data_IF_586922190173
#
_entry.id   IF_586922190173
#
_cell.length_a   1.000
_cell.length_b   1.000
_cell.length_c   1.000
_cell.angle_alpha   90.00
_cell.angle_beta   90.00
_cell.angle_gamma   90.00
#
_symmetry.space_group_name_H-M   'P 1'
#
loop_
_entity.id
_entity.type
_entity.pdbx_description
1 polymer ?
#
# COMPACT_ATOMS: atom_id res chain seq x y z
N UNK A 1 0.07 17.14 -5.53
CA UNK A 1 1.14 18.11 -5.33
C UNK A 1 2.68 17.39 -5.94
N UNK A 2 3.35 17.85 -6.54
CA UNK A 2 4.98 17.59 -6.73
C UNK A 2 5.76 18.45 -5.53
N UNK A 3 6.71 17.06 -5.07
CA UNK A 3 7.27 17.98 -4.32
C UNK A 3 9.02 17.71 -5.01
N UNK A 4 9.44 18.53 -5.03
CA UNK A 4 11.31 18.73 -5.61
C UNK A 4 12.04 18.52 -4.96
N UNK A 5 13.18 17.75 -4.85
CA UNK A 5 14.21 17.33 -3.95
C UNK A 5 15.31 17.20 -4.81
N UNK A 6 16.25 18.69 -4.51
CA UNK A 6 17.75 18.68 -4.91
C UNK A 6 18.64 17.94 -3.98
N UNK A 7 19.65 16.81 -4.49
CA UNK A 7 20.84 16.36 -3.94
C UNK A 7 22.17 16.87 -4.48
N UNK A 8 22.86 17.05 -3.57
CA UNK A 8 24.13 17.74 -4.26
C UNK A 8 25.33 16.49 -3.59
N UNK A 9 26.13 15.84 -4.70
CA UNK A 9 26.79 14.66 -4.18
C UNK A 9 28.46 15.48 -4.99
N UNK A 10 29.44 15.99 -4.13
CA UNK A 10 30.63 16.31 -4.23
C UNK A 10 31.58 14.74 -4.46
N UNK A 11 32.52 14.90 -5.07
CA UNK A 11 33.40 13.79 -5.41
C UNK A 11 34.96 14.05 -5.66
N UNK A 12 35.53 14.20 -4.75
CA UNK A 12 36.96 14.37 -4.85
C UNK A 12 38.21 13.84 -4.64
N UNK A 13 38.71 13.70 -6.15
CA UNK A 13 40.00 13.04 -5.89
C UNK A 13 40.77 13.40 -7.54
N UNK A 14 41.73 13.31 -7.22
CA UNK A 14 42.78 13.14 -7.90
C UNK A 14 42.76 13.77 -9.85
N UNK A 15 44.25 14.76 -10.02
CA UNK A 15 44.15 15.27 -11.44
C UNK A 15 44.34 14.13 -12.65
N UNK A 16 43.25 13.92 -13.28
CA UNK A 16 43.25 13.64 -14.83
C UNK A 16 42.35 14.31 -15.32
N UNK A 17 42.53 14.98 -16.49
CA UNK A 17 41.12 15.87 -17.00
C UNK A 17 40.22 15.44 -17.56
N UNK A 18 39.59 15.20 -17.22
CA UNK A 18 38.01 14.82 -17.01
C UNK A 18 37.56 15.93 -16.46
N UNK A 19 36.18 16.60 -17.32
CA UNK A 19 35.80 17.67 -17.07
C UNK A 19 34.72 17.68 -15.53
N UNK A 20 35.54 17.48 -14.74
CA UNK A 20 34.91 17.75 -13.75
C UNK A 20 34.20 18.64 -13.20
N UNK A 21 32.81 18.79 -13.30
CA UNK A 21 31.92 19.90 -12.93
C UNK A 21 30.58 20.63 -13.72
N UNK A 22 29.96 18.98 -14.13
CA UNK A 22 28.39 18.46 -14.44
C UNK A 22 27.82 17.97 -13.38
N UNK A 23 26.92 19.18 -12.81
CA UNK A 23 26.42 18.52 -11.76
C UNK A 23 24.77 18.30 -12.45
N UNK A 24 25.21 16.82 -12.38
CA UNK A 24 23.96 16.18 -13.27
C UNK A 24 22.96 16.34 -12.02
N UNK A 25 21.76 17.65 -12.01
CA UNK A 25 20.84 16.99 -11.04
C UNK A 25 19.63 16.36 -11.81
N UNK A 26 19.50 15.12 -11.30
CA UNK A 26 18.46 14.69 -11.58
C UNK A 26 17.53 14.96 -10.30
N UNK A 27 16.39 15.23 -11.32
CA UNK A 27 14.46 15.55 -10.45
C UNK A 27 14.37 14.35 -10.28
N UNK A 28 14.49 13.37 -9.27
CA UNK A 28 13.55 12.18 -8.74
C UNK A 28 12.33 12.84 -8.62
N UNK A 29 10.97 12.28 -9.44
CA UNK A 29 9.66 12.68 -8.99
C UNK A 29 9.15 11.37 -8.54
N UNK A 30 8.86 11.62 -7.48
CA UNK A 30 8.42 10.71 -5.86
C UNK A 30 6.82 10.98 -6.30
N UNK A 31 6.35 9.39 -6.10
CA UNK A 31 4.47 9.72 -6.44
C UNK A 31 4.38 10.15 -4.97
N UNK A 32 3.56 10.87 -4.50
CA UNK A 32 3.09 11.14 -2.83
C UNK A 32 1.69 10.06 -2.80
N UNK A 33 2.09 9.10 -1.28
CA UNK A 33 1.24 8.40 -1.48
C UNK A 33 0.01 9.08 -1.19
N UNK A 34 -1.10 9.32 -2.04
CA UNK A 34 -2.28 9.99 -1.27
C UNK A 34 -3.43 9.05 -0.52
N UNK A 35 -3.89 10.03 0.44
CA UNK A 35 -4.87 9.22 1.48
C UNK A 35 -6.35 9.00 0.43
N UNK A 36 -7.06 7.89 0.74
CA UNK A 36 -8.58 7.75 0.06
C UNK A 36 -9.38 8.43 0.58
N UNK A 37 -10.20 9.11 -1.08
CA UNK A 37 -11.31 10.24 -0.61
C UNK A 37 -12.49 9.75 0.08
N UNK A 38 -12.61 10.52 1.33
CA UNK A 38 -14.01 10.11 2.38
C UNK A 38 -14.81 10.46 1.29
N UNK A 39 -15.88 9.58 0.89
CA UNK A 39 -17.69 9.68 0.90
C UNK A 39 -18.63 9.22 1.90
N UNK A 40 -19.35 10.09 1.95
CA UNK A 40 -20.14 9.87 3.20
C UNK A 40 -21.86 9.54 2.21
N UNK A 41 -22.22 8.62 3.07
CA UNK A 41 -23.46 7.92 2.40
C UNK A 41 -24.51 7.41 3.18
N UNK A 42 -25.40 8.80 3.70
CA UNK A 42 -26.55 8.99 4.41
C UNK A 42 -27.92 7.93 3.97
N UNK A 43 -27.73 7.21 2.63
CA UNK A 43 -28.85 6.79 2.51
C UNK A 43 -29.01 5.19 3.41
N UNK A 44 -29.91 4.17 3.17
CA UNK A 44 -29.89 2.96 3.48
C UNK A 44 -28.97 2.26 2.87
N UNK A 45 -28.38 1.30 3.38
CA UNK A 45 -27.89 0.09 2.73
C UNK A 45 -28.76 -0.69 2.06
N UNK A 46 -28.86 -1.25 0.35
CA UNK A 46 -29.82 -1.75 -0.17
C UNK A 46 -29.19 -3.33 -0.79
N UNK A 47 -29.78 -4.05 -0.44
CA UNK A 47 -29.24 -5.93 -1.15
C UNK A 47 -29.62 -5.22 -2.82
N UNK A 48 -28.76 -5.59 -3.67
CA UNK A 48 -28.70 -5.45 -4.84
C UNK A 48 -28.74 -7.37 -5.68
N UNK A 49 -29.53 -7.58 -6.20
CA UNK A 49 -29.20 -8.69 -6.76
C UNK A 49 -28.16 -8.84 -8.11
N UNK A 50 -27.08 -9.50 -8.20
CA UNK A 50 -25.92 -9.67 -8.98
C UNK A 50 -26.36 -9.87 -10.23
N UNK A 51 -27.46 -10.78 -10.31
CA UNK A 51 -28.34 -11.41 -11.32
C UNK A 51 -28.78 -10.62 -12.15
N UNK A 52 -29.83 -9.19 -11.58
CA UNK A 52 -29.90 -8.28 -11.87
C UNK A 52 -29.45 -7.16 -12.97
N UNK A 53 -27.54 -7.16 -12.69
CA UNK A 53 -27.26 -6.01 -13.23
C UNK A 53 -26.57 -6.92 -14.67
N UNK A 54 -26.50 -6.10 -15.49
CA UNK A 54 -26.05 -6.58 -17.03
C UNK A 54 -25.00 -7.04 -17.31
N UNK A 55 -23.59 -6.58 -16.36
CA UNK A 55 -22.37 -6.26 -16.55
C UNK A 55 -21.45 -6.87 -15.48
N UNK A 56 -20.59 -7.88 -15.73
CA UNK A 56 -19.90 -8.49 -15.04
C UNK A 56 -18.78 -8.31 -14.86
N UNK A 57 -17.83 -8.38 -14.07
CA UNK A 57 -16.47 -7.64 -13.81
C UNK A 57 -15.49 -8.46 -12.60
N UNK A 58 -14.17 -8.41 -12.74
CA UNK A 58 -13.65 -9.79 -11.61
C UNK A 58 -13.90 -11.22 -12.50
N UNK A 59 -13.68 -12.46 -11.29
CA UNK A 59 -13.63 -13.52 -12.16
C UNK A 59 -12.31 -13.96 -11.72
N UNK A 60 -12.41 -15.55 -12.10
CA UNK A 60 -11.52 -16.43 -11.66
C UNK A 60 -11.24 -16.41 -10.13
N UNK A 61 -10.02 -16.48 -9.25
CA UNK A 61 -9.58 -16.43 -8.01
C UNK A 61 -9.73 -15.54 -7.26
N UNK A 62 -9.70 -13.98 -7.98
CA UNK A 62 -10.20 -13.00 -7.51
C UNK A 62 -12.15 -12.84 -7.17
N UNK A 63 -12.60 -13.82 -7.38
CA UNK A 63 -14.32 -13.66 -6.96
C UNK A 63 -15.09 -13.04 -8.10
N UNK A 64 -16.00 -13.55 -7.52
CA UNK A 64 -17.27 -12.55 -9.17
C UNK A 64 -17.72 -11.27 -8.37
N UNK A 65 -17.66 -10.51 -9.72
CA UNK A 65 -18.28 -9.15 -8.81
C UNK A 65 -19.23 -8.56 -10.20
N UNK A 66 -19.79 -7.28 -9.59
CA UNK A 66 -20.65 -6.83 -10.97
C UNK A 66 -20.20 -5.00 -11.21
N UNK A 67 -20.56 -4.47 -12.16
CA UNK A 67 -20.44 -2.88 -12.45
C UNK A 67 -21.60 -2.20 -12.05
N UNK A 68 -21.50 -1.57 -10.92
CA UNK A 68 -22.03 -1.09 -10.06
C UNK A 68 -22.09 0.68 -10.04
N UNK A 69 -22.91 1.85 -9.80
CA UNK A 69 -23.14 3.10 -10.31
C UNK A 69 -22.14 3.35 -9.02
N UNK A 70 -21.17 4.06 -9.38
CA UNK A 70 -20.05 4.45 -8.57
C UNK A 70 -20.04 5.55 -7.50
N UNK A 71 -21.19 5.97 -7.87
CA UNK A 71 -21.58 7.15 -6.42
C UNK A 71 -22.42 6.77 -5.11
N UNK A 72 -22.60 5.17 -5.68
CA UNK A 72 -23.49 4.74 -4.73
C UNK A 72 -22.95 3.50 -3.73
N UNK A 73 -21.73 3.60 -3.69
CA UNK A 73 -20.31 2.85 -2.77
C UNK A 73 -19.60 3.70 -2.31
N UNK A 74 -19.39 3.40 -1.27
CA UNK A 74 -18.22 4.10 -0.12
C UNK A 74 -16.91 3.19 -0.64
N UNK A 75 -16.71 3.12 -1.44
CA UNK A 75 -15.81 2.21 -2.42
C UNK A 75 -14.45 2.94 -3.13
N UNK A 76 -13.15 3.05 -2.82
CA UNK A 76 -12.40 3.59 -3.86
C UNK A 76 -12.27 3.13 -5.14
N UNK A 77 -12.48 4.14 -6.02
CA UNK A 77 -12.60 3.67 -7.35
C UNK A 77 -11.14 3.04 -7.95
N UNK A 78 -9.99 3.51 -7.90
CA UNK A 78 -8.93 3.36 -8.19
C UNK A 78 -8.50 2.16 -7.86
N UNK A 79 -9.50 1.02 -6.30
CA UNK A 79 -9.26 -0.13 -5.75
C UNK A 79 -9.56 -1.19 -6.67
N UNK A 80 -10.88 -0.75 -7.22
CA UNK A 80 -11.87 -1.78 -7.63
C UNK A 80 -12.34 -1.24 -8.76
N UNK A 81 -11.67 -0.26 -9.54
CA UNK A 81 -11.65 -0.32 -11.24
C UNK A 81 -11.09 -1.62 -11.97
N UNK A 82 -12.08 -2.11 -12.70
CA UNK A 82 -12.24 -2.76 -14.02
C UNK A 82 -12.24 -2.65 -15.29
N UNK A 83 -11.64 -3.03 -16.13
CA UNK A 83 -11.97 -2.49 -17.59
C UNK A 83 -13.10 -3.37 -18.09
N UNK A 84 -13.62 -4.05 -17.40
CA UNK A 84 -14.83 -4.58 -17.67
C UNK A 84 -16.43 -3.73 -17.14
N UNK A 85 -15.54 -2.22 -16.57
CA UNK A 85 -16.91 -1.58 -16.34
C UNK A 85 -16.34 -0.03 -16.94
N UNK A 86 -17.58 0.53 -17.31
CA UNK A 86 -17.16 1.94 -17.17
C UNK A 86 -16.93 3.12 -16.69
N UNK A 87 -15.33 3.09 -16.62
CA UNK A 87 -14.85 3.87 -15.86
C UNK A 87 -15.42 5.60 -15.36
N UNK A 88 -16.01 5.83 -17.00
CA UNK A 88 -16.79 7.50 -16.00
C UNK A 88 -17.72 7.06 -15.32
N UNK A 89 -18.39 6.07 -14.51
CA UNK A 89 -19.80 5.91 -14.20
C UNK A 89 -19.77 4.83 -13.14
N UNK A 90 -19.05 4.23 -13.33
CA UNK A 90 -19.21 2.54 -12.61
C UNK A 90 -17.67 1.96 -12.04
N UNK A 91 -17.87 1.08 -11.27
CA UNK A 91 -16.82 0.38 -10.32
C UNK A 91 -17.19 -1.00 -10.42
N UNK A 92 -16.54 -1.82 -9.86
CA UNK A 92 -16.12 -3.61 -9.96
C UNK A 92 -16.65 -3.68 -8.80
N UNK A 93 -17.89 -3.93 -8.49
CA UNK A 93 -18.43 -4.11 -7.02
C UNK A 93 -18.45 -5.81 -6.94
N UNK A 94 -17.77 -6.71 -5.30
CA UNK A 94 -17.73 -7.86 -4.96
C UNK A 94 -19.19 -8.32 -4.81
N UNK A 95 -19.44 -9.29 -5.78
CA UNK A 95 -21.15 -10.03 -5.56
C UNK A 95 -21.67 -10.24 -3.80
N UNK A 96 -20.89 -10.78 -3.17
CA UNK A 96 -20.77 -10.45 -1.60
C UNK A 96 -20.97 -8.77 -0.91
N UNK A 97 -20.35 -8.00 -1.84
CA UNK A 97 -20.70 -6.25 -1.37
C UNK A 97 -22.37 -6.16 -2.07
N UNK A 98 -22.85 -6.68 -2.93
CA UNK A 98 -23.71 -6.13 -3.57
C UNK A 98 -24.81 -7.09 -2.59
N UNK A 99 -24.89 -8.07 -2.22
CA UNK A 99 -25.59 -9.22 -1.05
C UNK A 99 -25.94 -8.70 0.30
N UNK A 100 -24.67 -7.77 0.81
CA UNK A 100 -24.47 -7.75 1.72
C UNK A 100 -25.13 -6.50 2.73
N UNK A 101 -26.10 -5.82 1.86
CA UNK A 101 -27.35 -5.09 2.38
C UNK A 101 -26.96 -4.58 4.35
N UNK A 102 -25.99 -3.51 4.14
CA UNK A 102 -25.20 -3.43 5.63
C UNK A 102 -24.37 -4.38 6.54
N UNK A 103 -24.93 -5.77 6.39
CA UNK A 103 -23.93 -6.67 7.38
C UNK A 103 -22.41 -6.61 6.86
N UNK A 104 -21.77 -6.71 8.25
CA UNK A 104 -20.49 -6.72 8.67
C UNK A 104 -19.66 -7.97 7.78
N UNK A 105 -18.64 -7.88 7.17
CA UNK A 105 -18.11 -8.51 6.84
C UNK A 105 -17.50 -9.56 7.99
N UNK A 106 -17.09 -11.08 7.25
CA UNK A 106 -16.93 -12.22 8.12
C UNK A 106 -15.40 -11.87 9.11
N UNK A 107 -15.31 -11.98 10.14
CA UNK A 107 -14.18 -11.47 10.96
C UNK A 107 -13.13 -12.53 11.07
N UNK A 108 -11.99 -12.17 10.97
CA UNK A 108 -10.49 -12.82 11.06
C UNK A 108 -9.98 -12.58 11.75
N UNK A 109 -8.67 -13.13 11.91
CA UNK A 109 -7.34 -12.62 12.81
C UNK A 109 -6.24 -12.22 11.64
N UNK A 110 -5.74 -10.56 11.87
CA UNK A 110 -5.18 -10.21 11.15
C UNK A 110 -3.88 -11.10 11.40
N UNK A 111 -2.60 -10.12 10.57
CA UNK A 111 -1.24 -11.04 10.54
C UNK A 111 -0.75 -10.31 11.59
N UNK A 112 -0.69 -8.96 12.09
CA UNK A 112 -0.42 -8.28 13.29
C UNK A 112 -0.72 -8.63 14.80
N UNK A 113 -2.13 -10.26 14.58
CA UNK A 113 -2.85 -10.55 15.64
C UNK A 113 -4.34 -10.05 16.44
N UNK A 114 -4.57 -8.67 15.49
CA UNK A 114 -5.59 -7.60 15.66
C UNK A 114 -6.76 -8.09 14.64
N UNK A 115 -7.69 -7.34 15.64
CA UNK A 115 -9.03 -7.95 14.80
C UNK A 115 -9.01 -7.70 12.82
N UNK A 116 -9.81 -8.20 12.32
CA UNK A 116 -9.72 -8.16 11.04
C UNK A 116 -10.91 -8.65 10.52
N UNK A 117 -11.27 -8.01 9.40
CA UNK A 117 -12.31 -8.82 8.01
C UNK A 117 -11.90 -9.08 7.15
N UNK A 118 -12.86 -9.94 6.13
CA UNK A 118 -12.45 -11.02 5.24
C UNK A 118 -12.97 -9.71 3.85
N UNK A 119 -12.24 -9.51 3.21
CA UNK A 119 -12.29 -8.50 2.10
C UNK A 119 -12.40 -9.28 0.67
N UNK A 120 -13.14 -8.91 -0.46
CA UNK A 120 -12.48 -9.04 -1.55
C UNK A 120 -11.48 -9.19 -2.16
N UNK A 121 -10.97 -10.25 -2.67
CA UNK A 121 -9.69 -9.81 -3.60
C UNK A 121 -9.80 -9.36 -5.21
N UNK A 122 -11.12 -9.19 -5.32
CA UNK A 122 -11.30 -7.73 -6.49
C UNK A 122 -10.42 -6.22 -6.09
N UNK A 123 -10.32 -6.12 -4.34
CA UNK A 123 -9.64 -5.08 -4.47
C UNK A 123 -7.91 -5.36 -4.55
N UNK A 124 -7.64 -4.23 -5.83
CA UNK A 124 -6.28 -4.42 -6.10
C UNK A 124 -5.27 -4.26 -4.91
N UNK A 125 -5.55 -3.49 -3.75
CA UNK A 125 -4.83 -3.36 -2.68
C UNK A 125 -4.62 -4.73 -1.88
N UNK A 126 -5.27 -5.52 -1.64
CA UNK A 126 -6.29 -6.64 -1.26
C UNK A 126 -5.41 -7.85 -1.95
N UNK A 127 -5.02 -8.24 -3.35
CA UNK A 127 -4.75 -8.88 -4.16
C UNK A 127 -3.66 -8.58 -4.62
N UNK A 128 -2.54 -7.10 -4.25
CA UNK A 128 -1.27 -6.99 -4.63
C UNK A 128 -0.32 -7.52 -3.19
N UNK A 129 -1.37 -7.30 -1.97
CA UNK A 129 -0.76 -7.67 -0.67
C UNK A 129 -0.88 -9.16 0.11
N UNK A 130 -1.58 -10.04 -1.15
CA UNK A 130 -2.21 -11.27 -1.13
C UNK A 130 -0.97 -12.08 0.17
N UNK A 131 0.22 -12.36 0.10
CA UNK A 131 1.10 -12.76 0.94
C UNK A 131 1.52 -12.54 2.21
N UNK A 132 0.86 -10.94 2.09
CA UNK A 132 0.78 -10.16 4.02
C UNK A 132 -0.66 -10.82 4.57
N UNK A 133 -1.86 -10.39 3.78
CA UNK A 133 -3.47 -10.71 4.45
C UNK A 133 -3.53 -11.66 5.07
N UNK A 134 -3.13 -12.46 3.67
CA UNK A 134 -3.33 -14.10 4.11
C UNK A 134 -4.70 -14.22 3.93
N UNK A 135 -5.43 -15.57 3.98
CA UNK A 135 -6.76 -15.69 3.64
C UNK A 135 -7.19 -16.44 5.05
N UNK A 136 -6.74 -16.98 5.82
CA UNK A 136 -6.83 -17.00 7.04
C UNK A 136 -8.68 -17.73 6.90
N UNK A 137 -9.49 -17.69 8.14
CA UNK A 137 -10.70 -18.37 7.61
C UNK A 137 -11.78 -17.65 5.86
N UNK A 138 -11.41 -16.61 5.89
CA UNK A 138 -12.21 -15.92 5.07
C UNK A 138 -12.02 -17.24 3.80
N UNK A 139 -13.04 -16.66 2.84
CA UNK A 139 -13.27 -17.85 1.49
C UNK A 139 -12.00 -17.39 0.42
N UNK A 140 -12.10 -18.37 -0.44
CA UNK A 140 -11.08 -18.43 -1.38
C UNK A 140 -10.83 -17.13 -2.06
N UNK A 141 -11.84 -15.94 -2.48
CA UNK A 141 -12.00 -15.13 -3.05
C UNK A 141 -11.57 -13.62 -2.21
N UNK A 142 -11.17 -14.21 -0.80
CA UNK A 142 -11.14 -12.95 0.04
C UNK A 142 -9.88 -12.79 1.04
N UNK A 143 -9.80 -11.87 1.55
CA UNK A 143 -8.03 -11.79 2.26
C UNK A 143 -8.75 -11.48 3.62
N UNK A 144 -8.35 -11.43 4.75
CA UNK A 144 -8.11 -10.95 6.02
C UNK A 144 -7.55 -9.58 6.33
N UNK A 145 -7.90 -8.63 6.17
CA UNK A 145 -7.30 -7.34 6.21
C UNK A 145 -7.70 -6.86 7.57
N UNK A 146 -6.64 -6.18 8.20
CA UNK A 146 -7.05 -5.67 9.58
C UNK A 146 -8.07 -4.58 10.03
N UNK A 147 -8.79 -4.28 11.13
CA UNK A 147 -10.23 -3.53 10.95
C UNK A 147 -9.58 -1.63 11.49
N UNK A 148 -8.06 -1.47 11.53
CA UNK A 148 -7.11 -0.20 11.54
C UNK A 148 -6.45 -0.26 10.49
N UNK A 149 -5.60 0.35 10.29
CA UNK A 149 -4.56 0.73 9.53
C UNK A 149 -3.32 0.06 10.61
N UNK A 150 -2.61 -0.68 10.51
CA UNK A 150 -1.14 -0.82 11.29
C UNK A 150 -0.42 -0.06 10.74
N UNK A 151 -0.39 0.93 10.09
CA UNK A 151 -0.04 2.18 9.76
C UNK A 151 0.06 3.18 10.74
N UNK A 152 -1.51 3.83 10.51
CA UNK A 152 -1.86 5.23 11.91
C UNK A 152 -1.84 4.43 13.36
N UNK A 153 -2.36 2.88 13.48
CA UNK A 153 -3.08 2.53 14.48
C UNK A 153 -4.29 3.08 14.89
N UNK A 154 -5.30 4.22 13.83
CA UNK A 154 -6.03 4.92 14.49
C UNK A 154 -6.97 4.64 13.04
N UNK A 155 -6.52 4.96 11.66
CA UNK A 155 -7.15 4.79 11.00
C UNK A 155 -8.32 3.72 10.34
N UNK A 156 -9.65 3.82 10.26
CA UNK A 156 -10.28 2.72 9.92
C UNK A 156 -10.18 2.04 8.67
N UNK A 157 -9.64 1.05 8.41
CA UNK A 157 -9.84 0.26 6.55
C UNK A 157 -10.98 0.31 6.10
N UNK A 158 -11.87 -0.42 7.02
CA UNK A 158 -13.28 -0.15 6.40
C UNK A 158 -13.76 -1.90 6.30
N UNK A 159 -12.35 -2.88 6.41
CA UNK A 159 -12.58 -3.98 6.66
C UNK A 159 -13.61 -4.89 7.28
N UNK A 160 -13.60 -3.95 8.84
CA UNK A 160 -14.76 -4.56 9.54
C UNK A 160 -16.02 -3.32 9.56
N UNK A 161 -16.22 -2.83 8.78
CA UNK A 161 -17.05 -1.71 8.70
C UNK A 161 -18.58 -2.84 8.06
N UNK A 162 -19.77 -1.97 8.14
CA UNK A 162 -20.89 -2.27 7.15
C UNK A 162 -20.65 -2.85 5.74
N UNK A 163 -21.06 -3.19 5.42
CA UNK A 163 -20.68 -3.61 3.83
C UNK A 163 -22.03 -3.56 3.42
N UNK A 164 -21.82 -2.80 1.72
CA UNK A 164 -23.18 -2.85 1.34
C UNK A 164 -23.17 -1.70 -0.01
N UNK A 165 -23.87 -1.37 -0.06
CA UNK A 165 -24.11 -0.38 -1.52
C UNK A 165 -25.72 0.71 -1.29
N UNK A 166 -25.97 1.76 -1.50
CA UNK A 166 -26.55 2.36 -1.37
C UNK A 166 -27.68 2.97 -2.18
N UNK A 167 -28.87 3.01 -1.67
CA UNK A 167 -30.11 3.33 -2.53
C UNK A 167 -30.00 4.76 -3.43
N UNK A 168 -29.26 5.55 -2.58
CA UNK A 168 -28.73 7.27 -3.44
C UNK A 168 -27.89 7.12 -3.24
N UNK A 169 -26.75 8.14 -4.23
CA UNK A 169 -25.52 8.81 -4.15
C UNK A 169 -24.95 8.91 -2.60
N UNK A 170 -23.87 8.73 -2.81
CA UNK A 170 -23.13 9.33 -1.57
C UNK A 170 -22.87 10.33 -1.94
N UNK A 171 -22.30 11.04 -0.73
CA UNK A 171 -21.65 12.82 -1.09
C UNK A 171 -20.48 13.07 -0.23
N UNK A 172 -19.65 13.87 -0.63
CA UNK A 172 -18.35 14.43 -0.37
C UNK A 172 -17.16 14.08 -1.34
N UNK A 173 -16.04 13.79 -1.37
CA UNK A 173 -15.11 13.49 -1.47
C UNK A 173 -14.16 14.61 -1.80
N UNK A 174 -13.61 15.05 -0.77
CA UNK A 174 -12.90 16.07 -0.94
C UNK A 174 -12.09 16.44 0.11
N UNK A 175 -10.61 16.10 0.40
CA UNK A 175 -9.94 16.32 1.07
C UNK A 175 -9.48 14.79 1.90
N UNK A 176 -8.68 13.95 1.81
CA UNK A 176 -8.32 13.16 2.68
C UNK A 176 -7.09 13.26 3.46
N UNK A 177 -7.01 13.34 4.85
CA UNK A 177 -5.86 13.60 5.52
C UNK A 177 -4.38 13.13 5.26
N UNK A 178 -3.72 14.03 4.79
CA UNK A 178 -2.18 13.99 4.65
C UNK A 178 -1.90 12.46 5.59
N UNK A 179 -1.21 11.46 5.10
CA UNK A 179 -0.20 11.02 5.62
C UNK A 179 1.09 11.46 5.99
N UNK A 180 1.47 11.52 6.91
CA UNK A 180 2.97 11.94 7.58
C UNK A 180 4.04 11.28 6.59
N UNK A 181 4.99 11.73 5.88
CA UNK A 181 5.87 11.58 5.39
C UNK A 181 7.14 11.30 6.25
N UNK A 182 8.06 10.63 6.03
CA UNK A 182 9.56 10.43 6.64
C UNK A 182 10.71 9.87 5.96
N UNK A 183 11.72 9.83 6.33
CA UNK A 183 13.13 9.59 5.19
C UNK A 183 12.71 10.46 4.10
N UNK A 184 12.70 11.62 3.79
CA UNK A 184 13.03 12.60 2.81
C UNK A 184 11.67 12.41 1.15
N UNK A 185 10.63 11.60 2.17
CA UNK A 185 9.39 10.98 1.18
C UNK A 185 9.48 10.09 0.79
N UNK A 186 10.57 9.08 1.37
CA UNK A 186 10.36 7.62 0.90
C UNK A 186 10.14 6.45 1.83
N UNK A 187 9.73 7.19 2.65
CA UNK A 187 9.20 6.46 4.04
C UNK A 187 7.65 7.09 4.27
N UNK A 188 7.22 6.09 5.16
CA UNK A 188 5.45 6.92 6.10
C UNK A 188 5.61 6.56 6.81
N UNK A 189 5.27 7.48 8.20
CA UNK A 189 5.21 7.16 9.32
C UNK A 189 3.85 6.54 10.00
N UNK A 190 4.19 5.17 10.31
CA UNK A 190 3.61 4.85 10.85
C UNK A 190 3.86 4.39 12.72
N UNK A 191 2.45 4.07 13.44
CA UNK A 191 2.18 4.15 14.59
C UNK A 191 3.42 2.61 15.07
N UNK A 192 3.85 2.22 15.93
CA UNK A 192 4.31 1.12 16.64
C UNK A 192 3.18 -0.26 16.62
N UNK A 193 2.19 -0.06 16.69
CA UNK A 193 1.28 -1.19 17.14
C UNK A 193 1.26 -1.54 15.94
N UNK A 194 1.49 -1.10 14.67
CA UNK A 194 0.86 -2.07 13.56
C UNK A 194 2.41 -3.09 12.87
N UNK A 195 3.35 -2.38 14.04
CA UNK A 195 4.70 -3.25 13.37
C UNK A 195 4.68 -4.50 14.28
N UNK A 196 4.85 -5.53 13.78
CA UNK A 196 5.14 -6.82 14.13
C UNK A 196 5.35 -6.72 15.11
N UNK A 197 5.36 -7.44 17.04
CA UNK A 197 6.01 -7.69 18.49
C UNK A 197 7.60 -7.25 17.89
N UNK A 198 8.05 -8.80 17.24
CA UNK A 198 9.28 -8.97 16.79
C UNK A 198 10.08 -8.17 15.87
N UNK A 199 9.42 -7.27 15.40
CA UNK A 199 10.17 -6.04 14.25
C UNK A 199 10.22 -4.65 14.86
N UNK A 200 9.48 -4.50 16.13
CA UNK A 200 9.56 -2.90 16.39
C UNK A 200 10.88 -2.98 17.27
N UNK A 201 11.44 -3.32 18.16
CA UNK A 201 13.36 -3.08 18.06
C UNK A 201 14.15 -3.08 17.00
N UNK A 202 13.18 -3.20 15.82
CA UNK A 202 14.56 -2.95 14.76
C UNK A 202 13.71 -1.26 13.87
N UNK A 203 12.80 -1.20 14.23
CA UNK A 203 12.38 0.14 13.37
C UNK A 203 12.80 1.74 13.76
N UNK A 204 13.39 2.44 13.48
CA UNK A 204 14.07 3.85 13.81
C UNK A 204 12.56 4.66 13.92
N UNK A 205 12.63 5.70 14.87
CA UNK A 205 11.69 6.57 15.34
C UNK A 205 11.82 7.73 14.68
N UNK A 206 13.50 7.91 14.27
CA UNK A 206 13.59 9.36 14.13
C UNK A 206 13.39 10.09 13.40
N UNK A 207 12.23 9.98 12.47
CA UNK A 207 11.98 11.18 11.53
C UNK A 207 10.50 11.26 11.33
N UNK A 208 9.52 10.73 12.50
CA UNK A 208 8.31 10.96 12.69
C UNK A 208 7.95 11.92 13.55
N UNK A 209 6.97 12.92 13.60
CA UNK A 209 7.16 14.04 14.92
C UNK A 209 5.99 13.46 15.56
N UNK A 210 5.49 12.27 15.54
CA UNK A 210 4.91 12.15 16.52
C UNK A 210 5.27 10.85 17.00
N UNK A 211 5.37 11.07 18.91
CA UNK A 211 5.31 9.82 19.89
C UNK A 211 5.29 8.57 19.22
N UNK A 212 5.52 7.37 19.90
CA UNK A 212 5.10 6.00 18.95
C UNK A 212 5.04 5.78 17.56
N UNK A 213 5.57 6.16 16.76
CA UNK A 213 5.61 6.53 15.09
C UNK A 213 6.93 5.59 14.79
N UNK A 214 6.91 4.96 14.03
CA UNK A 214 8.34 4.52 13.40
C UNK A 214 8.13 4.54 12.07
N UNK A 215 9.18 4.50 10.98
CA UNK A 215 8.66 4.97 9.83
C UNK A 215 9.75 3.86 8.87
N UNK A 216 8.62 3.20 8.27
CA UNK A 216 8.21 2.51 7.17
C UNK A 216 8.41 2.89 5.22
N UNK A 217 8.80 2.09 4.89
CA UNK A 217 9.80 2.15 3.55
C UNK A 217 8.32 2.09 2.87
N UNK A 218 7.75 2.94 1.93
CA UNK A 218 6.73 3.46 1.42
C UNK A 218 6.41 2.12 -0.13
N UNK A 219 7.95 1.89 -0.47
CA UNK A 219 7.91 0.65 -1.67
C UNK A 219 7.44 -0.80 -1.10
N UNK A 220 7.51 -0.95 0.32
CA UNK A 220 7.06 -1.80 1.24
C UNK A 220 5.79 -2.37 1.22
N UNK A 221 5.11 -0.60 1.65
CA UNK A 221 3.46 -0.39 1.93
C UNK A 221 2.81 -0.42 0.77
N UNK A 222 3.58 -0.72 -0.51
CA UNK A 222 2.60 -0.11 -1.73
C UNK A 222 3.00 -1.35 -2.66
N UNK A 223 3.87 -2.61 -1.94
CA UNK A 223 3.81 -3.35 -2.88
C UNK A 223 4.62 -3.46 -4.64
N UNK A 224 5.50 -1.94 -4.45
CA UNK A 224 5.86 -1.76 -5.64
C UNK A 224 7.23 -1.67 -5.66
N UNK A 225 7.99 -3.21 -4.86
CA UNK A 225 9.50 -2.89 -4.65
C UNK A 225 10.46 -3.10 -6.01
N UNK A 226 11.41 -2.17 -5.83
CA UNK A 226 12.34 -2.33 -7.43
C UNK A 226 13.12 -3.36 -7.35
N UNK A 227 13.15 -4.34 -8.11
CA UNK A 227 14.39 -4.91 -8.18
C UNK A 227 15.91 -4.71 -8.81
N UNK A 228 16.90 -5.76 -8.06
CA UNK A 228 18.62 -5.07 -8.17
C UNK A 228 19.11 -6.18 -7.96
N UNK A 229 20.50 -6.53 -8.94
CA UNK A 229 21.20 -7.18 -8.87
C UNK A 229 22.54 -6.56 -8.49
N UNK A 230 23.34 -7.46 -7.53
CA UNK A 230 24.42 -7.30 -6.87
C UNK A 230 25.89 -8.37 -7.07
N UNK A 231 26.66 -8.09 -8.09
CA UNK A 231 27.14 -9.53 -7.89
C UNK A 231 26.56 -10.88 -8.59
N UNK A 232 25.74 -10.78 -9.13
CA UNK A 232 24.96 -12.18 -9.34
C UNK A 232 23.64 -12.33 -8.18
N UNK A 233 23.78 -11.63 -7.12
CA UNK A 233 23.04 -11.61 -6.27
C UNK A 233 21.56 -10.91 -6.55
N UNK A 234 20.15 -11.39 -6.64
CA UNK A 234 19.42 -10.87 -6.46
C UNK A 234 18.48 -10.25 -5.32
N UNK A 235 18.59 -8.71 -5.18
CA UNK A 235 17.95 -7.85 -4.56
C UNK A 235 17.03 -7.20 -4.59
N UNK A 236 16.81 -6.30 -4.00
CA UNK A 236 15.55 -5.03 -3.56
C UNK A 236 15.98 -3.62 -3.56
N UNK A 237 16.02 -2.46 -4.54
CA UNK A 237 16.40 -1.15 -4.04
C UNK A 237 15.28 -1.01 -2.76
N UNK A 238 16.36 -0.19 -1.81
CA UNK A 238 15.86 0.00 -0.48
C UNK A 238 16.67 1.48 -0.24
N UNK A 239 15.65 2.39 0.25
CA UNK A 239 16.23 4.01 0.47
C UNK A 239 17.57 3.91 1.21
N UNK A 240 18.69 4.65 1.20
CA UNK A 240 19.90 4.45 2.25
C UNK A 240 19.41 4.84 3.63
N UNK A 241 18.10 5.69 4.22
CA UNK A 241 17.43 5.78 5.22
C UNK A 241 17.14 4.79 6.08
N UNK A 242 16.75 3.66 5.17
CA UNK A 242 16.37 2.41 5.87
C UNK A 242 17.44 1.72 5.86
N UNK A 243 18.19 1.20 4.52
CA UNK A 243 19.47 0.08 4.67
C UNK A 243 20.34 0.67 5.89
N UNK A 244 20.89 2.10 6.10
CA UNK A 244 21.38 2.17 7.03
C UNK A 244 20.86 1.94 8.44
N UNK A 245 19.84 1.38 8.58
CA UNK A 245 19.21 0.37 9.89
C UNK A 245 19.67 -0.98 9.91
N UNK A 246 19.86 -1.73 8.66
CA UNK A 246 20.84 -2.86 8.51
C UNK A 246 21.85 -2.63 8.91
N UNK A 247 22.58 -2.76 10.03
CA UNK A 247 23.71 -2.84 11.11
C UNK A 247 25.05 -3.62 9.88
N UNK A 248 24.96 -4.50 8.76
CA UNK A 248 25.26 -4.95 7.77
C UNK A 248 25.99 -4.43 6.62
N UNK A 249 25.38 -3.45 5.98
CA UNK A 249 24.97 -2.98 4.89
C UNK A 249 26.16 -1.81 3.93
N UNK A 250 27.30 -1.48 5.03
CA UNK A 250 28.45 -0.91 4.41
C UNK A 250 29.24 -1.20 3.28
N UNK A 251 29.05 -3.24 3.03
CA UNK A 251 29.18 -2.93 1.62
C UNK A 251 28.34 -3.09 0.50
N UNK A 252 27.26 -2.57 0.48
CA UNK A 252 26.02 -2.61 -0.39
C UNK A 252 26.36 -1.53 -1.25
N UNK A 253 26.07 -1.71 -2.75
CA UNK A 253 26.61 -0.92 -4.37
C UNK A 253 24.92 -0.36 -4.65
N UNK A 254 24.89 0.57 -4.72
CA UNK A 254 23.89 1.43 -6.11
C UNK A 254 23.41 0.40 -6.74
N UNK A 255 24.27 -0.23 -7.31
CA UNK A 255 23.67 -1.14 -9.09
C UNK A 255 22.52 -0.28 -9.59
N UNK A 256 21.99 -0.84 -10.22
CA UNK A 256 20.66 -0.75 -10.72
C UNK A 256 18.91 0.33 -10.40
N UNK A 257 19.89 0.73 -8.87
CA UNK A 257 18.97 1.67 -7.84
C UNK A 257 18.90 2.87 -8.08
N UNK A 258 18.12 3.97 -7.56
CA UNK A 258 18.29 5.44 -7.68
C UNK A 258 19.24 6.03 -6.99
N UNK A 259 19.68 7.01 -7.24
CA UNK A 259 20.28 7.69 -6.01
C UNK A 259 20.42 7.65 -4.47
N UNK A 260 18.90 7.77 -4.38
CA UNK A 260 18.96 7.24 -3.04
C UNK A 260 18.33 5.94 -2.12
N UNK A 261 18.64 5.25 -3.17
CA UNK A 261 18.31 3.41 -2.69
C UNK A 261 19.85 2.77 -2.89
N UNK A 262 19.58 2.20 -2.30
CA UNK A 262 21.05 0.65 -2.04
C UNK A 262 20.56 -0.87 -2.48
N UNK A 263 20.88 -1.17 -3.47
CA UNK A 263 20.38 -2.52 -3.71
C UNK A 263 20.97 -3.51 -2.30
N UNK A 264 20.00 -4.19 -1.66
CA UNK A 264 19.76 -5.33 -0.90
C UNK A 264 19.45 -6.48 -1.05
N UNK A 265 20.84 -7.33 -1.30
CA UNK A 265 20.21 -9.14 -1.39
C UNK A 265 19.69 -9.46 -0.59
N UNK A 266 18.93 -10.26 -1.86
CA UNK A 266 17.53 -11.17 -0.88
C UNK A 266 18.35 -12.18 0.10
N UNK A 267 19.27 -12.72 -0.04
CA UNK A 267 20.04 -13.53 1.25
C UNK A 267 20.34 -12.58 2.43
N UNK A 268 20.35 -11.68 2.28
CA UNK A 268 20.67 -10.81 3.82
C UNK A 268 18.72 -10.58 4.44
N UNK A 269 17.72 -10.48 3.89
CA UNK A 269 16.42 -10.20 4.25
C UNK A 269 15.05 -11.47 4.33
N UNK A 270 15.73 -12.66 4.10
CA UNK A 270 15.02 -13.53 3.62
C UNK A 270 14.71 -14.66 5.24
N UNK A 271 13.22 -13.96 5.20
CA UNK A 271 12.66 -14.65 6.70
C UNK A 271 12.57 -13.63 7.28
N UNK A 272 12.97 -12.21 7.33
CA UNK A 272 12.90 -10.88 7.59
C UNK A 272 11.19 -10.00 7.21
N UNK A 273 10.42 -10.78 6.20
CA UNK A 273 9.34 -9.75 5.57
C UNK A 273 10.03 -9.02 4.53
N UNK A 274 11.37 -9.05 3.57
CA UNK A 274 11.87 -7.85 2.78
C UNK A 274 10.69 -8.29 1.22
N UNK A 275 9.53 -7.53 1.24
CA UNK A 275 8.99 -7.74 0.43
C UNK A 275 9.65 -8.06 -1.21
N UNK A 276 9.35 -8.71 -1.79
CA UNK A 276 9.77 -8.86 -3.50
C UNK A 276 11.50 -9.77 -3.46
N UNK A 277 11.87 -10.20 -2.56
CA UNK A 277 12.82 -11.18 -2.05
C UNK A 277 12.50 -12.67 -1.74
N UNK A 278 11.31 -13.00 -2.38
CA UNK A 278 10.52 -14.35 -1.89
C UNK A 278 11.04 -15.23 -3.44
#
# INVERSE_FOLDING_TARGET
MKAVVVVVAALAVGSVACTIGQERYEVVKYEVVKAPKTLTCDSPFVKVDPASLPKKCGGGERGDGHCYDKTKVNMPEEEFADDACDAATEICVPDKVLLADGKKATSCTAFNGKDGGCISRLSKQAEQNKAVLGQKNCAEDELCAPCIDPRDGVTETGACSEGGVHEKACTGGKDAPKVEMCCHGMGVCMNLDGVPEEQRDNMNVDSCKKDGQVCAPAAQMTGKTVKCDVFGMPGVCLDVCFATQLRSVQKTTRSSCKPTELCLPCAIGKGQGMPGCD
#
